data_IF_825882996124
#
_entry.id   IF_825882996124
#
_cell.length_a   1.000
_cell.length_b   1.000
_cell.length_c   1.000
_cell.angle_alpha   90.00
_cell.angle_beta   90.00
_cell.angle_gamma   90.00
#
_symmetry.space_group_name_H-M   'P 1'
#
loop_
_entity.id
_entity.type
_entity.pdbx_description
1 polymer ?
#
# COMPACT_ATOMS: atom_id res chain seq x y z
N UNK A 1 12.18 7.83 -24.67
CA UNK A 1 11.20 8.10 -23.97
C UNK A 1 9.95 7.35 -24.19
N UNK A 2 9.72 6.62 -23.18
CA UNK A 2 8.53 5.55 -23.61
C UNK A 2 7.05 6.52 -23.38
N UNK A 3 6.36 6.64 -24.77
CA UNK A 3 5.03 7.19 -24.31
C UNK A 3 4.10 6.39 -23.42
N UNK A 4 3.61 7.16 -22.26
CA UNK A 4 2.85 7.40 -20.84
C UNK A 4 1.63 6.69 -21.18
N UNK A 5 0.73 6.77 -22.38
CA UNK A 5 -0.63 6.45 -22.87
C UNK A 5 -0.26 5.31 -23.63
N UNK A 6 0.67 4.42 -24.04
CA UNK A 6 0.91 3.05 -24.54
C UNK A 6 0.86 2.19 -23.36
N UNK A 7 -0.26 1.21 -23.45
CA UNK A 7 0.03 0.49 -22.62
C UNK A 7 0.79 -1.18 -22.70
N UNK A 8 1.48 -1.53 -21.41
CA UNK A 8 2.07 -2.58 -22.27
C UNK A 8 1.35 -4.17 -21.32
N UNK A 9 1.06 -4.68 -22.29
CA UNK A 9 0.47 -6.44 -22.64
C UNK A 9 1.16 -6.99 -21.15
N UNK A 10 0.24 -7.54 -20.42
CA UNK A 10 0.33 -8.65 -19.45
C UNK A 10 -0.27 -9.69 -19.35
N UNK A 11 0.04 -10.90 -18.76
CA UNK A 11 -0.49 -12.20 -18.63
C UNK A 11 -0.67 -12.11 -17.03
N UNK A 12 -1.77 -12.61 -16.70
CA UNK A 12 -2.01 -13.47 -15.07
C UNK A 12 -1.36 -14.49 -15.34
N UNK A 13 -0.38 -14.77 -14.40
CA UNK A 13 0.38 -15.80 -13.94
C UNK A 13 -0.70 -16.45 -12.68
N UNK A 14 -0.86 -16.36 -11.81
CA UNK A 14 -1.83 -16.35 -10.52
C UNK A 14 -2.58 -15.96 -9.96
N UNK A 15 -3.34 -16.05 -9.02
CA UNK A 15 -4.23 -15.58 -8.80
C UNK A 15 -4.84 -16.23 -7.35
N UNK A 16 -4.25 -15.02 -6.27
CA UNK A 16 -4.35 -15.65 -4.70
C UNK A 16 -5.42 -14.93 -4.07
N UNK A 17 -6.67 -15.74 -3.94
CA UNK A 17 -7.57 -15.26 -2.47
C UNK A 17 -7.00 -14.86 -1.35
N UNK A 18 -6.65 -13.71 -0.62
CA UNK A 18 -6.52 -13.46 0.36
C UNK A 18 -7.34 -13.02 1.38
N UNK A 19 -8.67 -13.16 1.15
CA UNK A 19 -9.46 -12.92 2.63
C UNK A 19 -10.50 -13.61 2.14
N UNK A 20 -11.06 -14.06 3.29
CA UNK A 20 -12.07 -15.47 3.15
C UNK A 20 -13.49 -14.58 4.13
N UNK A 21 -13.51 -13.20 3.98
CA UNK A 21 -14.80 -12.35 4.53
C UNK A 21 -15.55 -12.20 2.94
N UNK A 22 -16.75 -11.26 3.53
CA UNK A 22 -17.27 -10.35 1.98
C UNK A 22 -16.18 -9.36 1.57
N UNK A 23 -15.16 -8.93 1.82
CA UNK A 23 -14.22 -8.37 1.13
C UNK A 23 -14.32 -8.36 -0.10
N UNK A 24 -13.61 -9.81 -0.36
CA UNK A 24 -13.07 -10.31 -2.24
C UNK A 24 -11.87 -9.82 -2.40
N UNK A 25 -11.05 -9.66 -1.28
CA UNK A 25 -9.56 -8.92 -1.87
C UNK A 25 -8.98 -10.58 -2.87
N UNK A 26 -8.28 -10.03 -4.01
CA UNK A 26 -7.47 -11.52 -5.04
C UNK A 26 -6.11 -10.41 -4.69
N UNK A 27 -5.40 -11.35 -4.50
CA UNK A 27 -3.53 -10.53 -5.38
C UNK A 27 -3.57 -11.34 -6.59
N UNK A 28 -3.12 -10.62 -8.04
CA UNK A 28 -2.60 -10.75 -9.28
C UNK A 28 -1.18 -10.60 -9.25
N UNK A 29 -0.78 -11.87 -9.56
CA UNK A 29 0.57 -12.23 -10.05
C UNK A 29 0.36 -12.08 -11.94
N UNK A 30 1.50 -10.78 -12.06
CA UNK A 30 1.66 -10.45 -13.50
C UNK A 30 2.98 -10.48 -14.17
N UNK A 31 2.52 -10.78 -15.49
CA UNK A 31 4.00 -10.79 -16.24
C UNK A 31 3.72 -9.89 -17.47
N UNK A 32 4.78 -8.97 -17.51
CA UNK A 32 4.50 -8.37 -19.17
C UNK A 32 5.49 -9.44 -19.77
N UNK A 33 4.19 -9.64 -21.11
CA UNK A 33 4.46 -10.22 -22.77
C UNK A 33 5.64 -9.84 -23.28
N UNK A 34 6.39 -8.69 -23.25
CA UNK A 34 6.78 -8.61 -24.22
C UNK A 34 8.70 -8.60 -23.45
N UNK A 35 8.61 -9.28 -22.72
CA UNK A 35 10.17 -9.23 -21.84
C UNK A 35 10.70 -8.62 -21.02
N UNK A 36 10.07 -7.16 -20.96
CA UNK A 36 10.21 -6.13 -20.10
C UNK A 36 10.00 -6.14 -18.86
N UNK A 37 10.44 -5.30 -18.17
CA UNK A 37 10.23 -5.13 -16.44
C UNK A 37 9.73 -4.12 -16.26
N UNK A 38 9.07 -3.69 -15.50
CA UNK A 38 8.46 -2.32 -14.87
C UNK A 38 9.43 -2.06 -13.89
N UNK A 39 10.32 -1.07 -13.72
CA UNK A 39 11.06 -0.21 -12.68
C UNK A 39 10.20 0.72 -11.64
N UNK A 40 9.67 0.25 -10.74
CA UNK A 40 9.10 0.92 -9.64
C UNK A 40 9.86 1.14 -8.69
N UNK A 41 9.69 2.02 -7.97
CA UNK A 41 9.82 2.18 -6.50
C UNK A 41 8.34 2.12 -5.15
N UNK A 42 8.75 2.08 -3.80
CA UNK A 42 7.60 1.95 -3.65
C UNK A 42 7.06 3.27 -3.14
N UNK A 43 5.66 3.44 -3.27
CA UNK A 43 4.78 4.40 -3.27
C UNK A 43 4.01 4.31 -4.21
N UNK A 44 4.53 4.00 -5.60
CA UNK A 44 4.28 3.96 -6.67
C UNK A 44 2.66 3.24 -7.60
N UNK A 45 2.38 3.99 -8.37
CA UNK A 45 0.82 2.78 -8.77
C UNK A 45 0.96 2.57 -10.61
N UNK A 46 -0.05 2.08 -10.94
CA UNK A 46 -0.18 1.73 -12.28
C UNK A 46 -1.37 2.15 -12.75
N UNK A 47 -1.82 2.07 -13.93
CA UNK A 47 -3.21 2.12 -14.33
C UNK A 47 -3.33 0.72 -15.05
N UNK A 48 -4.20 -0.19 -14.81
CA UNK A 48 -4.34 -1.65 -15.17
C UNK A 48 -5.62 -1.31 -16.11
N UNK A 49 -5.69 -1.66 -17.23
CA UNK A 49 -6.78 -1.82 -18.03
C UNK A 49 -7.17 -3.19 -18.59
N UNK A 50 -8.59 -3.12 -18.65
CA UNK A 50 -9.23 -4.65 -19.39
C UNK A 50 -10.02 -4.27 -20.71
N UNK A 51 -9.26 -4.74 -21.58
CA UNK A 51 -9.92 -4.35 -23.34
C UNK A 51 -11.32 -4.45 -22.97
N UNK A 52 -12.10 -3.48 -23.25
CA UNK A 52 -13.60 -3.49 -23.59
C UNK A 52 -14.28 -2.92 -22.73
N UNK A 53 -13.53 -3.09 -21.37
CA UNK A 53 -14.19 -2.48 -19.88
C UNK A 53 -13.87 -1.42 -19.43
N UNK A 54 -12.26 -0.79 -19.03
CA UNK A 54 -12.21 0.01 -18.91
C UNK A 54 -10.69 -0.30 -17.73
N UNK A 55 -10.38 1.05 -17.25
CA UNK A 55 -9.33 1.04 -16.48
C UNK A 55 -8.80 1.84 -15.51
N UNK A 56 -8.07 1.14 -13.91
CA UNK A 56 -8.19 2.00 -13.15
C UNK A 56 -6.84 2.00 -12.66
N UNK A 57 -6.51 3.06 -11.54
CA UNK A 57 -5.28 3.29 -10.66
C UNK A 57 -5.12 1.45 -9.49
N UNK A 58 -3.88 1.16 -9.52
CA UNK A 58 -3.98 0.21 -8.39
C UNK A 58 -2.19 -0.16 -8.10
N UNK A 59 -1.94 0.70 -6.47
CA UNK A 59 -0.87 0.38 -6.18
C UNK A 59 -0.19 -1.24 -6.44
N UNK A 60 1.47 -0.93 -6.46
CA UNK A 60 2.01 -2.15 -6.45
C UNK A 60 2.16 -2.51 -5.29
N UNK A 61 2.18 -4.30 -5.55
CA UNK A 61 1.89 -5.12 -3.99
C UNK A 61 3.36 -5.63 -3.88
N UNK A 62 3.89 -6.05 -5.28
CA UNK A 62 5.04 -6.79 -5.02
C UNK A 62 6.43 -6.12 -4.45
N UNK A 63 7.70 -6.82 -4.35
CA UNK A 63 9.04 -6.18 -4.20
C UNK A 63 9.30 -5.19 -5.39
N UNK A 64 10.01 -4.10 -5.29
CA UNK A 64 10.62 -3.38 -6.41
C UNK A 64 11.42 -3.66 -6.58
N UNK A 65 12.26 -5.06 -6.23
CA UNK A 65 13.67 -5.74 -6.24
C UNK A 65 13.35 -6.91 -6.96
N UNK A 66 12.61 -7.36 -7.29
CA UNK A 66 11.92 -8.21 -8.17
C UNK A 66 11.24 -7.98 -9.33
N UNK A 67 11.89 -8.56 -10.23
CA UNK A 67 11.57 -7.57 -11.92
C UNK A 67 11.20 -9.05 -12.82
N UNK A 68 10.79 -9.95 -12.09
CA UNK A 68 10.23 -11.28 -13.28
C UNK A 68 8.56 -10.91 -13.06
N UNK A 69 7.96 -9.90 -12.42
CA UNK A 69 6.48 -10.34 -11.90
C UNK A 69 6.23 -9.15 -11.38
N UNK A 70 4.77 -8.57 -11.29
CA UNK A 70 4.42 -7.58 -10.53
C UNK A 70 3.28 -8.00 -9.89
N UNK A 71 3.01 -7.57 -8.27
CA UNK A 71 1.54 -7.91 -8.39
C UNK A 71 0.42 -6.81 -7.26
N UNK A 72 -0.40 -6.99 -7.86
CA UNK A 72 -1.53 -6.19 -7.66
C UNK A 72 -2.75 -6.82 -6.54
N UNK A 73 -2.78 -6.48 -4.95
CA UNK A 73 -3.64 -6.67 -4.82
C UNK A 73 -5.13 -5.91 -4.69
N UNK A 74 -6.31 -6.31 -5.13
CA UNK A 74 -7.76 -6.09 -5.74
C UNK A 74 -8.85 -6.22 -5.05
N UNK A 75 -9.19 -5.27 -4.34
CA UNK A 75 -10.83 -5.30 -3.77
C UNK A 75 -11.61 -5.26 -4.93
N UNK A 76 -12.49 -6.49 -5.04
CA UNK A 76 -13.88 -6.28 -5.81
C UNK A 76 -14.82 -5.05 -5.15
N UNK A 77 -14.82 -4.25 -6.22
CA UNK A 77 -15.69 -2.98 -5.90
C UNK A 77 -16.51 -2.13 -6.94
N UNK A 78 -15.98 -2.40 -8.45
CA UNK A 78 -17.01 -1.76 -9.16
C UNK A 78 -16.53 -2.47 -10.63
N UNK A 79 -16.91 -1.45 -11.57
CA UNK A 79 -16.88 -2.41 -13.31
C UNK A 79 -15.52 -3.30 -13.48
N UNK A 80 -14.52 -2.46 -13.69
CA UNK A 80 -13.01 -3.00 -14.02
C UNK A 80 -12.56 -4.11 -12.92
N UNK A 81 -12.81 -3.76 -11.71
CA UNK A 81 -12.27 -4.93 -10.25
C UNK A 81 -13.36 -5.99 -10.54
N UNK A 82 -15.04 -5.79 -10.76
CA UNK A 82 -15.62 -7.07 -11.39
C UNK A 82 -15.34 -7.77 -12.48
N UNK A 83 -14.97 -7.05 -13.58
CA UNK A 83 -13.85 -7.78 -14.96
C UNK A 83 -12.80 -8.54 -14.38
N UNK A 84 -12.02 -7.81 -13.31
CA UNK A 84 -11.08 -8.25 -13.60
C UNK A 84 -10.90 -9.68 -12.25
N UNK A 85 -11.69 -9.50 -11.38
CA UNK A 85 -12.41 -11.31 -10.46
C UNK A 85 -12.48 -12.15 -10.88
N UNK A 86 -13.49 -11.93 -12.42
CA UNK A 86 -14.08 -12.59 -13.20
C UNK A 86 -12.62 -13.44 -14.17
N UNK A 87 -11.43 -13.16 -14.43
CA UNK A 87 -10.42 -13.59 -14.85
C UNK A 87 -9.82 -14.81 -14.65
N UNK A 88 -9.31 -15.56 -14.90
CA UNK A 88 -8.40 -16.74 -14.97
C UNK A 88 -6.62 -16.41 -15.06
N UNK A 89 -6.14 -17.01 -14.60
CA UNK A 89 -4.54 -17.39 -14.93
C UNK A 89 -4.18 -17.96 -16.89
N UNK A 90 -3.55 -16.81 -17.05
CA UNK A 90 -3.68 -16.90 -18.86
C UNK A 90 -4.71 -15.59 -19.13
N UNK A 91 -5.17 -15.14 -18.69
CA UNK A 91 -5.91 -14.12 -19.25
C UNK A 91 -5.06 -12.97 -19.30
N UNK A 92 -4.94 -12.07 -20.51
CA UNK A 92 -4.44 -10.87 -20.53
C UNK A 92 -5.13 -9.62 -20.05
N UNK A 93 -4.11 -8.97 -19.76
CA UNK A 93 -4.71 -7.48 -19.25
C UNK A 93 -3.16 -6.15 -19.82
N UNK A 94 -3.82 -5.28 -19.56
CA UNK A 94 -3.04 -4.00 -19.72
C UNK A 94 -2.08 -3.14 -18.82
N UNK A 95 -1.25 -2.69 -18.73
CA UNK A 95 -0.74 -1.66 -17.57
C UNK A 95 0.11 -0.33 -18.32
N UNK A 96 0.29 -0.01 -17.89
CA UNK A 96 0.66 1.58 -17.94
C UNK A 96 1.16 2.07 -16.77
N UNK A 97 2.54 2.98 -16.63
CA UNK A 97 3.27 3.53 -15.33
C UNK A 97 4.70 2.82 -15.53
N UNK A 98 5.24 2.75 -14.14
CA UNK A 98 4.83 3.46 -13.16
C UNK A 98 4.37 4.88 -13.31
N UNK A 99 3.79 5.60 -11.87
CA UNK A 99 3.12 6.82 -12.22
C UNK A 99 3.30 7.52 -10.47
N UNK A 100 3.07 8.44 -10.15
CA UNK A 100 2.84 8.68 -9.05
C UNK A 100 4.44 9.20 -8.36
N UNK A 101 4.39 9.69 -6.98
CA UNK A 101 5.60 9.84 -6.24
C UNK A 101 6.01 8.13 -5.17
N UNK A 102 7.28 8.92 -4.52
CA UNK A 102 7.94 7.64 -3.60
C UNK A 102 7.61 7.66 -2.84
N UNK A 103 7.64 6.47 -1.01
CA UNK A 103 8.10 6.64 -0.38
C UNK A 103 9.36 7.24 0.00
N UNK A 104 9.97 8.38 0.90
CA UNK A 104 11.21 9.29 0.97
C UNK A 104 12.14 7.71 1.57
N UNK A 105 12.52 6.88 0.90
CA UNK A 105 13.45 5.93 1.39
C UNK A 105 15.22 6.31 2.00
N UNK A 106 15.07 7.29 1.41
CA UNK A 106 16.07 7.67 1.90
C UNK A 106 16.61 8.23 2.82
N UNK A 107 15.48 9.37 3.05
CA UNK A 107 15.40 10.19 4.36
C UNK A 107 14.91 9.29 5.37
N UNK A 108 14.44 7.78 5.05
CA UNK A 108 14.15 7.27 5.96
C UNK A 108 14.78 6.21 6.78
N UNK A 109 16.70 6.00 6.10
CA UNK A 109 17.41 5.57 6.47
C UNK A 109 18.20 6.07 7.66
N UNK A 110 18.93 5.31 8.37
CA UNK A 110 19.28 5.05 9.72
C UNK A 110 17.98 5.58 10.97
N UNK A 111 16.40 5.16 10.35
CA UNK A 111 15.27 5.70 11.80
C UNK A 111 14.79 4.36 11.79
N UNK A 112 13.85 4.33 12.73
CA UNK A 112 12.70 3.82 13.38
C UNK A 112 11.66 3.46 12.49
N UNK A 113 10.97 2.19 11.99
CA UNK A 113 9.52 2.21 10.90
C UNK A 113 8.87 1.82 11.89
N UNK A 114 7.85 2.72 11.79
CA UNK A 114 6.35 2.00 11.94
C UNK A 114 5.38 2.02 11.31
N UNK A 115 4.80 1.02 10.68
CA UNK A 115 3.81 0.64 9.91
C UNK A 115 2.44 0.76 10.43
N UNK A 116 1.45 1.17 9.73
CA UNK A 116 0.31 1.04 10.50
C UNK A 116 -0.80 1.21 9.24
N UNK A 117 -1.07 -0.66 9.29
CA UNK A 117 -1.60 -0.81 8.03
C UNK A 117 -3.51 -1.38 8.51
N UNK A 118 -4.40 -0.83 7.60
CA UNK A 118 -5.62 -1.31 8.13
C UNK A 118 -6.30 -1.88 6.82
N UNK A 119 -6.52 -3.46 6.82
CA UNK A 119 -7.17 -4.26 5.78
C UNK A 119 -6.11 -4.18 4.73
N UNK A 120 -7.20 -3.55 3.29
CA UNK A 120 -6.45 -3.64 2.24
C UNK A 120 -4.99 -2.59 2.00
N UNK A 121 -4.91 -1.35 3.05
CA UNK A 121 -4.00 -0.48 2.98
C UNK A 121 -3.07 -1.37 3.62
N UNK A 122 -2.50 -2.61 3.45
CA UNK A 122 -1.18 -3.34 3.77
C UNK A 122 -0.85 -3.49 2.54
N UNK A 123 -1.64 -3.58 1.32
CA UNK A 123 -1.51 -3.55 0.05
C UNK A 123 -0.21 -2.74 -0.88
N UNK A 124 -0.13 -1.32 -0.38
CA UNK A 124 0.79 -0.03 -1.08
C UNK A 124 1.72 -0.08 -0.05
N UNK A 125 1.32 -0.60 0.89
CA UNK A 125 2.59 -0.53 2.38
C UNK A 125 3.88 -1.87 2.05
N UNK A 126 3.30 -2.85 1.48
CA UNK A 126 3.87 -4.10 1.35
C UNK A 126 5.17 -3.57 0.37
N UNK A 127 5.11 -3.16 -0.30
CA UNK A 127 6.54 -2.93 -1.85
C UNK A 127 7.67 -2.22 -0.34
N UNK A 128 6.98 -1.19 0.53
CA UNK A 128 7.88 -0.31 1.07
C UNK A 128 8.42 -1.43 2.48
N UNK A 129 7.89 -2.54 2.83
CA UNK A 129 8.34 -3.50 3.56
C UNK A 129 8.77 -4.48 3.16
N UNK A 130 8.85 -5.16 1.72
CA UNK A 130 9.74 -5.93 1.52
C UNK A 130 10.94 -5.09 1.17
N UNK A 131 11.16 -3.80 0.23
CA UNK A 131 12.36 -3.37 0.08
C UNK A 131 12.98 -2.74 1.32
N UNK A 132 12.66 -2.75 2.56
CA UNK A 132 13.19 -2.52 3.57
C UNK A 132 14.07 -4.14 4.11
N UNK A 133 12.96 -4.82 4.50
CA UNK A 133 13.37 -6.03 4.74
C UNK A 133 14.30 -7.40 3.67
N UNK A 134 14.43 -6.76 2.94
CA UNK A 134 15.47 -7.58 2.15
C UNK A 134 16.98 -7.15 2.37
N UNK A 135 17.43 -8.74 2.19
CA UNK A 135 18.92 -8.20 3.01
C UNK A 135 20.24 -7.60 2.19
N UNK A 136 19.44 -7.16 1.10
CA UNK A 136 20.49 -5.52 0.66
C UNK A 136 19.86 -4.44 0.79
N UNK A 137 19.34 -4.41 2.00
CA UNK A 137 18.65 -2.67 2.18
C UNK A 137 18.39 -3.10 4.16
N UNK A 138 18.56 -4.27 4.95
CA UNK A 138 17.66 -4.08 6.12
C UNK A 138 18.60 -3.62 7.02
N UNK A 139 19.89 -3.57 6.81
CA UNK A 139 20.73 -2.59 7.55
C UNK A 139 20.76 -1.08 7.46
N UNK A 140 20.21 -0.67 6.28
CA UNK A 140 20.01 0.69 6.50
C UNK A 140 18.88 1.28 7.41
N UNK A 141 18.01 0.54 8.32
CA UNK A 141 16.76 0.69 8.25
C UNK A 141 16.99 0.46 10.05
N UNK A 142 16.36 0.79 10.88
CA UNK A 142 16.10 0.70 12.32
C UNK A 142 15.30 -0.24 12.59
N UNK A 143 14.62 -0.78 14.03
CA UNK A 143 13.64 -1.37 13.87
C UNK A 143 12.33 -1.08 13.08
N UNK A 144 11.72 -1.82 12.73
CA UNK A 144 10.54 -2.35 11.73
C UNK A 144 9.86 -2.65 12.88
N UNK A 145 8.06 -1.71 13.19
CA UNK A 145 7.09 -2.07 14.27
C UNK A 145 6.37 -2.20 13.20
N UNK A 146 5.70 -3.16 12.98
CA UNK A 146 4.49 -3.47 12.17
C UNK A 146 2.96 -3.34 13.38
N UNK A 147 2.03 -2.81 13.16
CA UNK A 147 0.66 -2.43 13.63
C UNK A 147 -0.55 -3.45 12.53
N UNK A 148 -0.57 -4.18 12.14
CA UNK A 148 -1.80 -4.74 11.18
C UNK A 148 -3.11 -4.77 11.82
N UNK A 149 -4.10 -4.26 11.15
CA UNK A 149 -5.40 -4.28 11.86
C UNK A 149 -6.19 -4.95 10.76
N UNK A 150 -7.09 -5.29 11.19
CA UNK A 150 -8.25 -5.66 10.24
C UNK A 150 -9.68 -5.69 10.89
N UNK A 151 -10.84 -5.95 10.33
CA UNK A 151 -12.08 -5.88 11.10
C UNK A 151 -12.26 -7.47 11.85
N UNK A 152 -11.85 -8.41 10.99
CA UNK A 152 -12.41 -9.71 11.60
C UNK A 152 -10.68 -10.66 11.37
N UNK A 153 -10.62 -11.70 11.54
CA UNK A 153 -9.53 -12.36 11.10
C UNK A 153 -9.39 -13.10 9.84
N UNK A 154 -10.34 -13.25 9.44
CA UNK A 154 -10.96 -13.34 7.71
C UNK A 154 -10.36 -12.60 6.87
N UNK A 155 -10.36 -11.40 7.29
CA UNK A 155 -10.20 -9.82 6.48
C UNK A 155 -8.10 -9.49 6.44
N UNK A 156 -7.51 -10.10 6.78
CA UNK A 156 -6.13 -10.05 6.54
C UNK A 156 -5.84 -10.43 5.21
N UNK A 157 -5.10 -9.81 4.94
CA UNK A 157 -4.25 -10.20 3.46
C UNK A 157 -2.73 -10.60 3.89
N UNK A 158 -1.88 -11.44 3.08
CA UNK A 158 -0.81 -11.65 3.07
C UNK A 158 -0.53 -12.70 4.41
N UNK A 159 -1.64 -12.87 5.31
CA UNK A 159 -1.28 -14.01 6.43
C UNK A 159 -0.48 -14.89 6.23
N UNK A 160 0.20 -15.57 5.21
CA UNK A 160 1.16 -16.56 4.82
C UNK A 160 2.24 -15.95 5.27
N UNK A 161 2.71 -14.56 4.97
CA UNK A 161 3.65 -14.07 4.95
C UNK A 161 4.29 -13.35 6.40
N UNK A 162 3.26 -13.19 7.25
CA UNK A 162 3.66 -12.84 8.49
C UNK A 162 4.28 -13.38 9.46
N UNK A 163 4.61 -14.67 9.59
CA UNK A 163 5.70 -15.69 9.82
C UNK A 163 7.19 -15.18 9.47
N UNK A 164 7.21 -15.06 8.09
CA UNK A 164 8.40 -14.97 7.55
C UNK A 164 8.51 -13.16 7.88
N UNK A 165 8.13 -12.53 7.94
CA UNK A 165 8.50 -10.94 8.33
C UNK A 165 8.71 -10.67 9.31
N UNK A 166 7.97 -11.55 10.45
CA UNK A 166 8.20 -11.54 11.86
C UNK A 166 9.82 -12.42 12.08
N UNK A 167 10.42 -12.80 11.53
CA UNK A 167 11.73 -13.61 11.41
C UNK A 167 12.49 -13.07 10.77
N UNK A 168 12.56 -11.47 10.35
CA UNK A 168 13.58 -10.86 9.75
C UNK A 168 14.50 -10.01 11.42
N UNK A 169 15.34 -9.61 11.10
CA UNK A 169 15.87 -8.77 12.54
C UNK A 169 15.46 -7.68 12.57
N UNK A 170 15.66 -7.36 14.21
CA UNK A 170 14.98 -6.36 14.90
C UNK A 170 12.99 -5.56 13.98
N UNK A 171 12.23 -6.47 13.79
CA UNK A 171 11.50 -6.72 12.77
C UNK A 171 10.04 -7.23 14.20
N UNK A 172 8.83 -6.64 14.21
CA UNK A 172 7.67 -6.81 15.16
C UNK A 172 6.39 -6.68 14.53
N UNK A 173 5.89 -7.61 14.87
CA UNK A 173 4.15 -7.79 14.36
C UNK A 173 3.55 -7.93 15.17
N UNK A 174 2.57 -6.70 15.36
CA UNK A 174 1.27 -6.48 15.61
C UNK A 174 0.19 -6.29 15.25
N UNK A 175 -0.63 -8.14 15.41
CA UNK A 175 -1.98 -7.88 15.04
C UNK A 175 -3.44 -8.01 16.07
N UNK A 176 -4.39 -6.90 15.11
CA UNK A 176 -5.69 -6.75 16.10
C UNK A 176 -6.73 -6.46 15.16
N UNK A 177 -7.69 -7.29 15.80
CA UNK A 177 -9.14 -7.07 15.11
C UNK A 177 -10.10 -6.05 15.86
N UNK A 178 -11.22 -5.49 15.12
CA UNK A 178 -12.05 -4.84 15.69
C UNK A 178 -13.12 -5.08 17.35
N UNK A 179 -13.04 -6.61 17.05
CA UNK A 179 -13.73 -7.80 17.78
C UNK A 179 -13.40 -8.96 18.49
N UNK A 180 -13.12 -8.94 19.26
CA UNK A 180 -13.08 -10.62 19.72
C UNK A 180 -13.70 -11.43 18.80
N UNK A 181 -12.87 -12.91 18.35
CA UNK A 181 -13.42 -13.99 17.77
C UNK A 181 -12.70 -15.28 18.39
N UNK A 182 -13.51 -16.13 18.35
CA UNK A 182 -13.27 -17.46 18.91
C UNK A 182 -11.80 -18.04 18.09
N UNK A 183 -10.73 -18.33 18.92
CA UNK A 183 -9.27 -18.78 18.14
C UNK A 183 -8.18 -17.84 18.20
N UNK A 184 -8.84 -16.11 18.65
CA UNK A 184 -7.87 -14.93 18.39
C UNK A 184 -7.14 -15.13 19.38
N UNK A 185 -5.77 -14.86 18.91
CA UNK A 185 -4.58 -14.71 20.11
C UNK A 185 -3.67 -12.98 19.85
N UNK A 186 -4.14 -13.06 19.15
CA UNK A 186 -3.97 -11.19 18.93
C UNK A 186 -4.25 -10.02 19.71
N UNK A 187 -4.41 -9.10 19.68
CA UNK A 187 -4.83 -7.67 19.88
C UNK A 187 -6.22 -7.57 19.59
N UNK A 188 -6.65 -7.10 20.40
CA UNK A 188 -8.56 -6.53 20.06
C UNK A 188 -8.98 -5.09 20.29
N UNK A 189 -9.11 -4.15 19.36
CA UNK A 189 -9.23 -2.95 19.61
C UNK A 189 -8.68 -1.72 18.20
N UNK A 190 -9.32 -0.72 18.37
CA UNK A 190 -8.76 0.04 17.15
C UNK A 190 -7.07 0.60 17.01
N UNK A 191 -6.79 0.84 16.33
CA UNK A 191 -5.27 0.67 16.10
C UNK A 191 -4.57 2.16 16.18
N UNK A 192 -5.44 3.26 16.73
CA UNK A 192 -5.04 4.83 17.27
C UNK A 192 -4.95 4.39 19.01
N UNK A 193 -5.88 3.64 19.41
CA UNK A 193 -5.56 3.11 20.89
C UNK A 193 -4.34 2.58 21.50
N UNK A 194 -3.79 1.42 20.19
CA UNK A 194 -3.15 0.70 20.30
C UNK A 194 -1.69 1.54 20.26
N UNK A 195 -1.68 1.92 19.38
CA UNK A 195 -0.34 2.90 19.17
C UNK A 195 -0.36 3.65 20.05
N UNK A 196 -1.14 4.39 21.25
CA UNK A 196 -0.91 5.17 22.45
C UNK A 196 -0.25 3.77 23.34
N UNK A 197 0.07 2.65 23.57
CA UNK A 197 0.48 1.53 24.27
C UNK A 197 1.41 1.35 23.44
N UNK A 198 1.97 1.48 22.38
CA UNK A 198 3.75 0.92 22.08
C UNK A 198 4.72 1.64 22.52
N UNK A 199 5.78 1.49 22.62
CA UNK A 199 6.68 1.88 22.96
C UNK A 199 7.07 2.36 21.33
N UNK A 200 7.39 3.91 21.29
CA UNK A 200 7.71 4.50 20.00
C UNK A 200 8.83 5.67 20.49
N UNK A 201 10.25 5.37 19.62
CA UNK A 201 11.34 5.98 20.17
C UNK A 201 11.12 7.50 18.97
N UNK A 202 10.43 8.35 19.56
CA UNK A 202 9.41 9.68 18.55
C UNK A 202 10.60 10.33 17.65
N UNK A 203 11.86 11.01 18.09
CA UNK A 203 12.37 11.64 17.17
C UNK A 203 12.97 10.54 16.01
N UNK A 204 13.48 9.42 16.24
CA UNK A 204 14.17 8.45 15.26
C UNK A 204 12.95 8.05 14.90
N UNK A 205 12.01 7.67 14.38
CA UNK A 205 10.78 7.08 14.17
C UNK A 205 10.39 7.60 12.90
N UNK A 206 10.00 7.17 11.67
CA UNK A 206 8.82 6.85 10.69
C UNK A 206 8.02 6.58 10.73
N UNK A 207 6.40 7.36 10.61
CA UNK A 207 5.42 6.25 10.67
C UNK A 207 4.71 6.30 9.22
N UNK A 208 3.92 5.25 8.63
CA UNK A 208 3.51 4.89 7.45
C UNK A 208 2.45 4.48 7.83
N UNK A 209 1.06 5.16 7.37
CA UNK A 209 -0.04 4.62 7.49
C UNK A 209 -0.42 4.63 6.00
N UNK A 210 -1.66 3.27 5.83
CA UNK A 210 -2.75 3.19 5.01
C UNK A 210 -3.84 2.48 5.57
N UNK A 211 -5.11 3.05 5.24
CA UNK A 211 -6.31 2.22 5.34
C UNK A 211 -7.61 3.02 5.56
N UNK A 212 -8.43 2.51 5.79
CA UNK A 212 -9.54 3.52 6.10
C UNK A 212 -9.70 5.13 6.34
N UNK A 213 -10.34 5.65 5.56
CA UNK A 213 -9.72 7.34 5.62
C UNK A 213 -10.36 7.94 7.84
N UNK A 214 -11.26 7.03 8.23
CA UNK A 214 -11.27 7.41 9.66
C UNK A 214 -10.46 6.64 10.58
N UNK A 215 -9.39 5.21 10.14
CA UNK A 215 -8.43 4.94 11.05
C UNK A 215 -7.11 6.31 10.54
N UNK A 216 -7.01 6.15 9.19
CA UNK A 216 -5.80 7.46 9.19
C UNK A 216 -5.74 8.67 9.99
N UNK A 217 -7.10 9.46 9.96
CA UNK A 217 -7.47 10.49 11.22
C UNK A 217 -7.33 10.33 12.28
N UNK A 218 -7.95 9.38 13.49
CA UNK A 218 -7.28 8.93 14.39
C UNK A 218 -5.95 8.72 14.68
N UNK A 219 -5.26 7.61 13.73
CA UNK A 219 -3.96 7.62 14.24
C UNK A 219 -3.41 8.47 13.73
N UNK A 220 -3.44 9.27 12.84
CA UNK A 220 -2.25 9.90 12.56
C UNK A 220 -2.55 11.26 13.88
N UNK A 221 -3.87 11.68 14.13
CA UNK A 221 -4.11 12.55 15.15
C UNK A 221 -3.20 12.09 16.70
N UNK A 222 -2.88 10.97 16.61
CA UNK A 222 -2.21 10.04 18.05
C UNK A 222 -0.82 10.28 17.79
N UNK A 223 -0.51 9.95 16.65
CA UNK A 223 0.49 10.15 16.88
C UNK A 223 1.47 11.33 16.76
N UNK A 224 0.76 12.64 15.96
CA UNK A 224 1.34 13.87 16.68
C UNK A 224 0.84 14.38 17.56
N UNK A 225 -0.14 13.63 18.73
CA UNK A 225 -0.27 13.97 20.00
C UNK A 225 1.24 13.18 20.75
N UNK A 226 1.43 12.04 20.54
CA UNK A 226 3.01 11.26 21.06
C UNK A 226 4.18 11.81 20.65
N UNK A 227 4.28 13.00 19.61
CA UNK A 227 5.00 14.01 19.13
C UNK A 227 5.60 13.81 17.71
N UNK A 228 5.24 12.59 17.01
CA UNK A 228 6.07 12.47 16.08
C UNK A 228 5.81 13.88 14.81
N UNK A 229 6.90 14.27 14.60
CA UNK A 229 6.40 15.38 13.61
C UNK A 229 6.01 14.76 12.30
N UNK A 230 4.88 16.42 12.22
CA UNK A 230 4.09 15.96 10.90
C UNK A 230 4.80 15.35 9.31
N UNK A 231 5.84 15.69 9.34
CA UNK A 231 6.39 15.60 7.78
C UNK A 231 7.12 14.24 7.95
N UNK A 232 7.63 13.24 9.50
CA UNK A 232 7.72 11.97 9.51
C UNK A 232 6.54 10.90 9.48
N UNK A 233 5.37 11.82 9.24
CA UNK A 233 4.06 10.57 9.23
C UNK A 233 3.35 10.63 7.66
N UNK A 234 3.76 9.26 7.10
CA UNK A 234 3.14 9.37 5.68
C UNK A 234 2.38 8.68 5.61
N UNK A 235 1.41 8.80 4.36
CA UNK A 235 0.31 8.45 4.01
C UNK A 235 -0.02 8.03 2.45
N UNK A 236 -0.53 7.40 2.34
CA UNK A 236 -1.26 7.09 0.66
C UNK A 236 -2.69 7.78 0.68
N UNK A 237 -2.46 8.36 -0.57
CA UNK A 237 -4.22 9.20 -0.81
C UNK A 237 -4.81 8.15 -2.19
N UNK A 238 -5.87 8.11 -2.26
CA UNK A 238 -6.68 7.49 -3.31
C UNK A 238 -7.37 8.59 -3.84
N UNK A 239 -7.35 7.94 -5.09
CA UNK A 239 -8.10 9.21 -6.15
C UNK A 239 -8.81 9.07 -7.60
N UNK A 240 -9.98 9.23 -7.72
CA UNK A 240 -10.49 8.49 -9.15
C UNK A 240 -9.02 8.92 -10.15
N UNK A 241 -8.23 8.16 -10.76
CA UNK A 241 -7.58 8.69 -12.20
C UNK A 241 -7.99 8.57 -13.63
N UNK A 242 -7.57 8.83 -14.46
CA UNK A 242 -7.30 8.32 -15.58
C UNK A 242 -6.50 8.34 -16.46
N UNK A 243 -5.49 9.96 -16.15
CA UNK A 243 -4.66 9.67 -17.23
C UNK A 243 -3.34 9.43 -16.52
N UNK A 244 -3.25 9.47 -15.28
CA UNK A 244 -1.72 9.07 -14.49
C UNK A 244 -0.90 10.03 -14.89
N UNK A 245 -1.25 10.86 -16.01
CA UNK A 245 0.13 12.10 -15.85
C UNK A 245 0.01 13.82 -15.52
N UNK A 246 -1.21 13.86 -14.77
CA UNK A 246 -1.52 15.17 -14.63
C UNK A 246 -2.37 16.15 -15.91
N UNK A 247 -2.90 15.40 -16.70
CA UNK A 247 -3.37 15.77 -17.77
C UNK A 247 -5.25 16.27 -17.85
N UNK A 248 -5.23 15.59 -16.94
CA UNK A 248 -7.14 15.05 -17.23
C UNK A 248 -7.74 16.09 -15.87
N UNK A 249 -6.78 16.07 -14.58
CA UNK A 249 -7.84 17.03 -13.90
C UNK A 249 -8.38 16.07 -12.56
N UNK A 250 -8.62 15.10 -12.72
CA UNK A 250 -9.72 14.29 -12.11
C UNK A 250 -9.26 13.57 -10.67
N UNK A 251 -7.93 13.82 -10.89
CA UNK A 251 -7.29 13.69 -8.97
C UNK A 251 -6.95 14.53 -8.63
N UNK A 252 -7.01 15.92 -8.55
CA UNK A 252 -6.88 16.96 -8.22
C UNK A 252 -7.43 17.32 -6.59
N UNK A 253 -6.66 17.67 -5.66
CA UNK A 253 -7.02 18.02 -4.20
C UNK A 253 -6.14 19.51 -3.74
N UNK A 254 -7.20 20.33 -4.04
CA UNK A 254 -6.93 21.76 -4.24
C UNK A 254 -5.95 21.97 -5.61
N UNK A 255 -4.80 22.31 -5.40
CA UNK A 255 -4.29 22.30 -6.81
C UNK A 255 -2.82 21.45 -6.88
N UNK A 256 -3.22 20.13 -5.95
CA UNK A 256 -1.94 19.07 -5.82
C UNK A 256 -2.65 18.21 -7.07
N UNK A 257 -2.25 17.12 -7.91
CA UNK A 257 -2.38 16.15 -8.54
C UNK A 257 -2.32 14.83 -7.74
N UNK A 258 -3.08 14.06 -7.30
CA UNK A 258 -2.78 12.99 -6.49
C UNK A 258 -1.48 11.76 -7.94
N UNK A 259 -1.82 11.77 -8.68
CA UNK A 259 -1.01 11.17 -10.01
C UNK A 259 0.36 11.62 -10.36
N UNK A 260 0.76 12.74 -10.23
CA UNK A 260 2.02 13.37 -10.13
C UNK A 260 2.92 13.78 -8.60
N UNK A 261 1.89 14.92 -7.56
CA UNK A 261 2.47 15.29 -6.42
C UNK A 261 2.44 13.99 -5.78
N UNK A 262 1.61 13.26 -5.55
CA UNK A 262 1.12 11.61 -4.99
C UNK A 262 1.64 10.39 -5.29
N UNK A 263 0.85 9.21 -5.16
CA UNK A 263 0.29 9.20 -3.91
C UNK A 263 0.72 9.40 -2.58
N UNK A 264 1.71 9.63 -2.32
CA UNK A 264 2.20 9.61 -0.93
C UNK A 264 2.39 10.87 -0.91
N UNK A 265 1.67 11.22 0.79
CA UNK A 265 2.38 12.62 1.36
C UNK A 265 2.46 12.44 2.49
N UNK A 266 2.71 13.28 3.49
CA UNK A 266 3.04 13.52 4.87
C UNK A 266 1.74 14.06 5.48
N UNK A 267 1.66 14.19 6.70
CA UNK A 267 1.13 14.90 7.25
C UNK A 267 0.47 16.64 7.92
N UNK A 268 1.71 17.14 7.56
CA UNK A 268 2.11 18.77 6.94
C UNK A 268 1.58 19.03 6.03
N UNK A 269 2.54 18.51 4.75
CA UNK A 269 1.58 18.35 3.23
C UNK A 269 -0.10 18.47 2.94
N UNK A 270 -0.71 17.27 3.92
CA UNK A 270 -2.03 17.27 3.87
C UNK A 270 -2.58 18.18 4.88
N UNK A 271 -1.66 18.89 5.78
CA UNK A 271 -2.68 20.43 6.71
C UNK A 271 -2.69 21.32 5.79
N UNK A 272 -1.77 21.36 4.50
CA UNK A 272 -2.10 22.39 3.66
C UNK A 272 -2.79 22.39 2.55
N UNK A 273 -3.57 20.95 2.53
CA UNK A 273 -4.77 21.08 1.46
C UNK A 273 -6.33 21.77 1.74
N UNK A 274 -7.02 21.70 1.22
CA UNK A 274 -8.57 21.56 1.54
C UNK A 274 -9.16 20.52 2.88
N UNK A 275 -9.77 21.04 2.93
CA UNK A 275 -10.48 20.56 4.78
C UNK A 275 -11.29 19.64 4.02
N UNK A 276 -11.78 19.25 2.81
CA UNK A 276 -12.39 17.91 2.44
C UNK A 276 -11.77 16.85 2.58
N UNK A 277 -10.60 16.43 2.69
CA UNK A 277 -9.62 15.55 2.92
C UNK A 277 -8.66 15.18 4.16
#
# INVERSE_FOLDING_TARGET
MNNPYLPLKAEILEVIQETTSELDIKTYKVKLLDGGSMDFMPGQFIELSIPGVGEAPFGFASSPLDREYIELSIKRVGLVTEALHSLKEGAGIWLRGPFGNTFPVKEMENNKILVIAGGLGLAPLRPLLLYMMDGRNRERYGEIQMLLAARSTGDFIYRREFDEWGRVEATSIVKTIDRPEEGWDGKVGFPHVLVGEMEIDVPNTYAVLCGPPIMIKFVSAKLVELGIPKEKILTTLEMRMTCGVGKCGKCNIGHQYVCIDGPVFNMAQLAEMPSEY
#
